data_IF_475626918443
#
_entry.id   IF_475626918443
#
_cell.length_a   1.000
_cell.length_b   1.000
_cell.length_c   1.000
_cell.angle_alpha   90.00
_cell.angle_beta   90.00
_cell.angle_gamma   90.00
#
_symmetry.space_group_name_H-M   'P 1'
#
loop_
_entity.id
_entity.type
_entity.pdbx_description
1 polymer ?
#
# COMPACT_ATOMS: atom_id res chain seq x y z
N UNK A 1 -2.14 -7.85 -1.77
CA UNK A 1 -0.80 -8.97 -2.95
C UNK A 1 -1.58 -9.62 -3.86
N UNK A 2 -2.73 -10.08 -3.94
CA UNK A 2 -2.98 -10.84 -4.72
C UNK A 2 -3.49 -10.23 -5.91
N UNK A 3 -3.72 -8.64 -5.82
CA UNK A 3 -4.14 -8.23 -7.32
C UNK A 3 -2.95 -7.95 -7.71
N UNK A 4 -1.76 -7.76 -7.26
CA UNK A 4 -0.57 -7.64 -7.71
C UNK A 4 0.31 -8.42 -8.63
N UNK A 5 -0.13 -9.99 -8.21
CA UNK A 5 0.04 -10.80 -8.98
C UNK A 5 -0.80 -11.25 -10.00
N UNK A 6 -2.03 -11.06 -10.14
CA UNK A 6 -2.86 -10.89 -11.28
C UNK A 6 -2.41 -10.16 -12.21
N UNK A 7 -1.87 -8.78 -11.48
CA UNK A 7 -1.34 -8.01 -12.39
C UNK A 7 -0.42 -8.05 -13.48
N UNK A 8 1.08 -9.16 -12.45
CA UNK A 8 1.65 -9.17 -13.45
C UNK A 8 1.44 -10.49 -14.24
N UNK A 9 0.54 -10.80 -14.38
CA UNK A 9 -0.25 -11.98 -15.52
C UNK A 9 -0.52 -11.27 -16.34
N UNK A 10 -1.34 -10.34 -16.47
CA UNK A 10 -1.90 -9.62 -17.40
C UNK A 10 -1.40 -9.10 -18.58
N UNK A 11 -1.96 -9.16 -19.60
CA UNK A 11 -1.49 -8.40 -20.81
C UNK A 11 -2.36 -8.09 -22.12
N UNK A 12 -3.92 -8.03 -21.75
CA UNK A 12 -4.61 -6.91 -21.92
C UNK A 12 -5.00 -6.03 -21.76
N UNK A 13 -5.46 -4.91 -22.46
CA UNK A 13 -5.30 -3.40 -21.66
C UNK A 13 -6.94 -3.69 -20.80
N UNK A 14 -7.81 -4.19 -21.62
CA UNK A 14 -9.18 -4.33 -20.72
C UNK A 14 -8.82 -4.94 -19.31
N UNK A 15 -8.15 -6.50 -19.21
CA UNK A 15 -8.31 -7.06 -17.95
C UNK A 15 -7.15 -5.79 -17.16
N UNK A 16 -6.68 -4.98 -17.48
CA UNK A 16 -5.52 -4.43 -17.03
C UNK A 16 -6.81 -2.85 -15.84
N UNK A 17 -7.73 -2.56 -16.72
CA UNK A 17 -8.57 -1.72 -16.04
C UNK A 17 -9.46 -2.54 -15.45
N UNK A 18 -10.09 -3.76 -15.45
CA UNK A 18 -10.56 -4.14 -13.89
C UNK A 18 -9.96 -4.25 -13.47
N UNK A 19 -8.43 -5.18 -13.25
CA UNK A 19 -7.59 -4.82 -11.67
C UNK A 19 -7.69 -3.77 -11.08
N UNK A 20 -7.41 -2.61 -11.83
CA UNK A 20 -7.08 -1.23 -11.38
C UNK A 20 -8.33 -0.76 -10.49
N UNK A 21 -10.06 -1.19 -10.85
CA UNK A 21 -10.89 -0.49 -10.51
C UNK A 21 -10.82 -1.17 -9.08
N UNK A 22 -10.92 -2.90 -9.21
CA UNK A 22 -10.29 -3.80 -8.00
C UNK A 22 -9.67 -3.36 -6.67
N UNK A 23 -8.12 -3.10 -7.62
CA UNK A 23 -7.23 -2.39 -6.49
C UNK A 23 -7.86 -1.24 -5.87
N UNK A 24 -8.43 -0.70 -6.54
CA UNK A 24 -8.96 0.82 -6.01
C UNK A 24 -10.12 0.53 -5.01
N UNK A 25 -10.87 -0.30 -5.14
CA UNK A 25 -11.71 -1.29 -3.74
C UNK A 25 -11.18 -1.32 -3.06
N UNK A 26 -10.05 -2.12 -3.27
CA UNK A 26 -9.58 -2.61 -1.47
C UNK A 26 -8.82 -1.63 -1.18
N UNK A 27 -7.66 -1.05 -1.86
CA UNK A 27 -7.26 0.25 -1.25
C UNK A 27 -7.93 1.46 -0.31
N UNK A 28 -8.76 1.51 -0.89
CA UNK A 28 -10.07 2.07 -0.50
C UNK A 28 -10.28 1.89 1.19
N UNK A 29 -11.01 0.57 1.14
CA UNK A 29 -10.89 -0.48 2.47
C UNK A 29 -10.44 -0.21 3.24
N UNK A 30 -9.07 -0.78 3.05
CA UNK A 30 -8.06 -1.09 3.63
C UNK A 30 -7.34 0.34 4.83
N UNK A 31 -8.14 1.59 3.74
CA UNK A 31 -7.14 3.18 4.67
C UNK A 31 -8.45 3.45 5.12
N UNK A 32 -9.98 3.10 4.86
CA UNK A 32 -10.85 3.38 5.82
C UNK A 32 -10.83 2.75 7.01
N UNK A 33 -10.59 1.27 7.15
CA UNK A 33 -10.57 0.52 8.43
C UNK A 33 -9.36 1.16 8.79
N UNK A 34 -7.86 1.12 8.59
CA UNK A 34 -6.65 1.58 9.17
C UNK A 34 -6.81 2.91 10.21
N UNK A 35 -7.62 3.94 9.24
CA UNK A 35 -8.08 5.55 10.36
C UNK A 35 -8.84 5.35 11.21
N UNK A 36 -9.61 4.22 11.43
CA UNK A 36 -11.09 3.73 12.33
C UNK A 36 -10.11 3.09 13.05
N UNK A 37 -9.38 2.03 12.77
CA UNK A 37 -8.43 1.44 13.83
C UNK A 37 -7.67 2.51 14.63
N UNK A 38 -6.87 3.32 14.07
CA UNK A 38 -6.03 3.99 14.77
C UNK A 38 -6.77 5.49 15.30
N UNK A 39 -8.09 5.60 14.94
CA UNK A 39 -8.80 6.70 15.91
C UNK A 39 -9.49 6.31 17.40
N UNK A 40 -9.70 4.49 17.61
CA UNK A 40 -9.85 3.36 18.16
C UNK A 40 -8.56 3.75 19.49
N UNK A 41 -7.81 3.63 18.79
CA UNK A 41 -6.19 2.82 20.05
C UNK A 41 -5.76 4.26 20.57
N UNK A 42 -5.72 5.41 19.95
CA UNK A 42 -5.23 6.75 20.25
C UNK A 42 -5.90 7.09 21.53
N UNK A 43 -5.48 7.67 22.74
CA UNK A 43 -5.54 8.13 23.59
C UNK A 43 -5.85 9.64 23.67
N UNK A 44 -6.76 10.37 23.96
CA UNK A 44 -8.07 11.30 24.03
C UNK A 44 -6.80 12.46 23.62
N UNK A 45 -6.15 12.83 24.36
CA UNK A 45 -4.87 13.91 24.73
C UNK A 45 -3.29 13.78 24.03
N UNK A 46 -4.19 12.94 22.96
CA UNK A 46 -2.37 12.64 22.17
C UNK A 46 -3.22 12.54 20.80
N UNK A 47 -4.54 12.70 20.21
CA UNK A 47 -4.67 12.65 18.90
C UNK A 47 -3.68 13.40 17.83
N UNK A 48 -4.05 14.49 18.26
CA UNK A 48 -3.23 15.42 16.80
C UNK A 48 -1.72 15.02 16.75
N UNK A 49 -1.13 14.67 17.65
CA UNK A 49 0.53 14.14 17.38
C UNK A 49 0.65 12.41 16.63
N UNK A 50 -0.40 11.85 16.91
CA UNK A 50 -0.80 10.45 16.02
C UNK A 50 -1.14 10.92 15.10
N UNK A 51 -2.51 11.39 14.86
CA UNK A 51 -2.83 11.66 13.39
C UNK A 51 -1.87 12.44 12.77
N UNK A 52 -0.81 13.45 13.25
CA UNK A 52 0.13 14.24 12.42
C UNK A 52 0.90 13.18 12.05
N UNK A 53 1.40 12.44 13.12
CA UNK A 53 2.83 11.42 12.46
C UNK A 53 2.11 10.60 11.41
N UNK A 54 0.88 9.96 11.77
CA UNK A 54 0.35 9.37 10.24
C UNK A 54 -0.02 10.18 9.54
N UNK A 55 -0.11 11.30 9.04
CA UNK A 55 0.21 12.20 7.88
C UNK A 55 0.76 12.38 7.22
N UNK A 56 2.43 12.33 8.37
CA UNK A 56 3.76 12.76 7.81
C UNK A 56 4.36 11.49 7.53
N UNK A 57 3.93 10.04 8.06
CA UNK A 57 5.01 8.85 7.49
C UNK A 57 3.65 8.30 6.24
N UNK A 58 2.77 8.92 5.81
CA UNK A 58 1.76 8.76 4.79
C UNK A 58 2.66 9.26 3.61
N UNK A 59 2.84 10.64 3.85
CA UNK A 59 3.41 11.60 2.53
C UNK A 59 4.95 10.84 2.60
N UNK A 60 5.87 10.42 3.12
CA UNK A 60 6.95 10.08 3.20
C UNK A 60 6.78 8.71 1.93
N UNK A 61 5.51 7.88 2.55
CA UNK A 61 5.49 6.28 1.83
C UNK A 61 4.75 7.03 0.16
N UNK A 62 4.10 7.96 0.20
CA UNK A 62 3.57 8.45 -0.83
C UNK A 62 4.56 9.31 -2.11
N UNK A 63 6.08 9.50 -1.31
CA UNK A 63 7.00 9.85 -1.85
C UNK A 63 8.00 8.61 -2.57
N UNK A 64 8.56 8.01 -1.37
CA UNK A 64 9.25 6.90 -1.95
C UNK A 64 8.66 6.06 -2.37
N UNK A 65 7.69 5.44 -2.44
CA UNK A 65 6.87 4.18 -3.58
C UNK A 65 7.15 4.53 -4.59
N UNK A 66 6.98 5.58 -5.43
CA UNK A 66 7.07 5.92 -6.74
C UNK A 66 8.45 6.35 -6.93
N UNK A 67 9.05 6.21 -6.04
CA UNK A 67 10.37 6.57 -6.23
C UNK A 67 11.28 5.58 -6.74
N UNK A 68 11.17 4.30 -5.95
CA UNK A 68 10.97 3.09 -6.00
C UNK A 68 10.69 2.23 -7.29
N UNK A 69 9.64 2.43 -7.06
CA UNK A 69 8.51 1.73 -8.43
C UNK A 69 8.95 2.65 -9.95
N UNK A 70 9.74 4.02 -9.95
CA UNK A 70 10.16 4.34 -11.30
C UNK A 70 11.18 3.91 -10.92
N UNK A 71 12.36 4.12 -10.26
CA UNK A 71 13.98 3.26 -10.29
C UNK A 71 13.88 2.19 -10.90
N UNK A 72 13.36 1.02 -10.11
CA UNK A 72 13.22 -0.07 -11.17
C UNK A 72 12.71 -0.35 -11.92
N UNK A 73 11.38 0.29 -12.64
CA UNK A 73 10.97 0.38 -13.72
C UNK A 73 11.89 0.88 -14.83
N UNK A 74 13.16 2.06 -14.61
CA UNK A 74 13.97 2.37 -15.70
C UNK A 74 15.24 1.71 -15.67
N UNK A 75 15.78 1.06 -14.86
CA UNK A 75 17.04 0.50 -14.62
C UNK A 75 16.53 -1.37 -15.27
N UNK A 76 15.24 -2.06 -14.89
CA UNK A 76 15.08 -3.31 -15.46
C UNK A 76 14.02 -3.35 -16.51
N UNK A 77 12.20 -3.16 -15.89
CA UNK A 77 11.59 -3.16 -17.18
C UNK A 77 10.28 -2.93 -15.50
N UNK A 78 9.19 -2.64 -16.38
CA UNK A 78 7.95 -2.31 -15.83
C UNK A 78 7.31 -3.13 -15.29
N UNK A 79 7.48 -4.47 -15.06
CA UNK A 79 6.84 -5.51 -15.06
C UNK A 79 7.58 -5.93 -13.63
N UNK A 80 8.96 -6.14 -13.77
CA UNK A 80 9.93 -6.25 -12.67
C UNK A 80 9.70 -5.16 -11.41
N UNK A 81 9.79 -3.44 -11.36
CA UNK A 81 9.35 -2.97 -11.04
C UNK A 81 7.63 -2.96 -10.24
N UNK A 82 6.78 -4.31 -10.56
CA UNK A 82 5.98 -4.41 -9.64
C UNK A 82 6.45 -5.57 -8.20
N UNK A 83 7.67 -6.41 -8.28
CA UNK A 83 8.63 -6.80 -7.20
C UNK A 83 8.40 -6.02 -6.40
N UNK A 84 9.05 -5.35 -5.98
CA UNK A 84 9.81 -4.22 -4.85
C UNK A 84 8.05 -3.67 -3.87
N UNK A 85 7.24 -4.22 -5.14
CA UNK A 85 6.03 -3.60 -3.82
C UNK A 85 5.10 -4.77 -3.47
N UNK A 86 5.09 -5.60 -4.00
CA UNK A 86 5.54 -7.48 -3.56
C UNK A 86 5.47 -7.26 -2.15
N UNK A 87 6.97 -7.17 -2.31
CA UNK A 87 8.15 -6.59 -0.97
C UNK A 87 7.82 -5.83 0.16
N UNK A 88 7.15 -5.02 -0.46
CA UNK A 88 6.59 -4.22 1.06
C UNK A 88 5.26 -4.35 1.32
N UNK A 89 4.14 -5.62 0.61
CA UNK A 89 3.42 -5.93 0.72
C UNK A 89 3.13 -7.20 2.37
N UNK A 90 4.47 -7.47 1.71
CA UNK A 90 4.99 -8.84 2.84
C UNK A 90 5.72 -8.42 3.78
N UNK A 91 6.36 -7.29 4.06
CA UNK A 91 6.70 -6.88 5.14
C UNK A 91 5.52 -6.77 6.07
N UNK A 92 4.64 -5.57 5.16
CA UNK A 92 3.78 -5.15 6.47
C UNK A 92 2.61 -5.83 6.57
N UNK A 93 2.21 -7.33 5.66
CA UNK A 93 1.70 -8.47 6.46
C UNK A 93 2.70 -8.97 7.50
N UNK A 94 4.12 -9.07 7.31
CA UNK A 94 4.32 -9.78 8.46
C UNK A 94 4.37 -9.26 9.68
N UNK A 95 4.55 -7.73 9.48
CA UNK A 95 4.52 -6.72 10.91
C UNK A 95 3.33 -6.39 11.35
N UNK A 96 1.79 -6.86 10.64
CA UNK A 96 0.49 -6.62 11.21
C UNK A 96 0.37 -8.04 11.73
N UNK A 97 0.84 -9.37 11.44
CA UNK A 97 0.62 -10.84 11.86
C UNK A 97 1.14 -10.69 13.26
N UNK A 98 2.37 -9.89 13.60
CA UNK A 98 3.38 -9.82 15.05
C UNK A 98 2.16 -9.26 15.98
N UNK A 99 1.45 -8.11 15.41
CA UNK A 99 0.31 -7.48 16.36
C UNK A 99 -0.49 -8.40 16.78
N UNK A 100 -0.13 -9.14 17.66
CA UNK A 100 -1.56 -9.67 18.49
C UNK A 100 -2.32 -8.60 18.85
N UNK A 101 -3.46 -8.54 19.02
CA UNK A 101 -4.67 -7.99 20.07
C UNK A 101 -4.00 -8.31 21.53
#
# INVERSE_FOLDING_TARGET
>A
MLIIIILFFTKTKFLFYVVAILAGLVIGSSQSVARSWLARIIPENKKAEFFGFNGFSSKIAATTGPLIFGTVSVLFNQRLALIPLILFFLISFILFYKVKE
#
